data_IF_402852317248
#
_entry.id   IF_402852317248
#
_cell.length_a   1.000
_cell.length_b   1.000
_cell.length_c   1.000
_cell.angle_alpha   90.00
_cell.angle_beta   90.00
_cell.angle_gamma   90.00
#
_symmetry.space_group_name_H-M   'P 1'
#
loop_
_entity.id
_entity.type
_entity.pdbx_description
1 polymer ?
#
# COMPACT_ATOMS: atom_id res chain seq x y z
N UNK A 1 -3.01 5.46 10.77
CA UNK A 1 -4.09 5.34 9.99
C UNK A 1 -3.82 4.90 8.62
N UNK A 2 -4.55 4.24 7.73
CA UNK A 2 -4.85 3.82 6.34
C UNK A 2 -6.09 4.02 5.92
N UNK A 3 -5.79 4.43 4.62
CA UNK A 3 -6.66 5.34 3.92
C UNK A 3 -7.11 5.19 2.53
N UNK A 4 -8.22 4.90 1.81
CA UNK A 4 -8.30 5.14 0.78
C UNK A 4 -9.04 6.02 -0.32
N UNK A 5 -8.50 6.76 -1.78
CA UNK A 5 -8.78 7.89 -2.03
C UNK A 5 -9.12 7.33 -3.22
N UNK A 6 -11.03 8.02 -3.82
CA UNK A 6 -11.14 8.17 -5.43
C UNK A 6 -10.00 8.70 -5.95
N UNK A 7 -10.08 8.66 -7.07
CA UNK A 7 -9.06 8.67 -8.27
C UNK A 7 -9.33 10.26 -9.03
N UNK A 8 -10.36 10.79 -8.62
CA UNK A 8 -11.20 11.60 -8.74
C UNK A 8 -10.86 13.05 -7.72
N UNK A 9 -10.54 12.52 -6.92
CA UNK A 9 -9.57 13.82 -5.85
C UNK A 9 -7.94 13.92 -5.70
N UNK A 10 -8.10 15.48 -5.61
CA UNK A 10 -6.45 16.20 -5.27
C UNK A 10 -5.68 15.42 -4.20
N UNK A 11 -5.50 13.80 -5.20
CA UNK A 11 -4.24 13.15 -4.12
C UNK A 11 -3.42 13.77 -3.20
N UNK A 12 -2.74 14.34 -3.61
CA UNK A 12 -1.57 15.30 -2.89
C UNK A 12 -1.97 16.36 -2.01
N UNK A 13 -3.22 17.21 -2.11
CA UNK A 13 -3.94 18.20 -1.38
C UNK A 13 -4.01 17.63 -0.12
N UNK A 14 -5.05 16.30 -0.43
CA UNK A 14 -5.63 15.61 0.51
C UNK A 14 -4.94 14.52 1.47
N UNK A 15 -3.86 14.50 1.21
CA UNK A 15 -3.07 13.38 1.77
C UNK A 15 -2.54 14.49 2.52
N UNK A 16 -1.28 15.88 2.18
CA UNK A 16 -1.34 16.91 3.22
C UNK A 16 -1.87 17.25 4.19
N UNK A 17 -2.93 17.52 3.93
CA UNK A 17 -4.58 18.17 4.81
C UNK A 17 -4.90 17.13 5.56
N UNK A 18 -5.08 15.66 5.58
CA UNK A 18 -5.16 14.69 5.98
C UNK A 18 -3.87 14.18 7.33
N UNK A 19 -2.35 14.24 6.76
CA UNK A 19 -1.48 14.20 7.50
C UNK A 19 -1.36 15.43 8.92
N UNK A 20 -1.62 16.59 8.27
CA UNK A 20 -1.83 17.87 9.36
C UNK A 20 -2.86 17.76 10.22
N UNK A 21 -3.96 17.43 9.72
CA UNK A 21 -5.07 17.34 10.69
C UNK A 21 -4.80 16.26 11.74
N UNK A 22 -4.21 14.70 11.45
CA UNK A 22 -4.12 13.63 12.68
C UNK A 22 -3.01 13.85 13.13
N UNK A 23 -2.16 15.05 13.25
CA UNK A 23 -0.55 15.05 13.33
C UNK A 23 0.42 14.41 12.80
N UNK A 24 1.61 15.24 12.31
CA UNK A 24 2.89 14.86 11.57
C UNK A 24 2.82 13.70 12.25
N UNK A 25 3.28 13.06 13.42
CA UNK A 25 3.83 12.09 14.03
C UNK A 25 3.09 10.73 13.85
N UNK A 26 1.82 11.01 13.62
CA UNK A 26 0.52 9.56 13.50
C UNK A 26 1.63 9.29 12.29
N UNK A 27 1.17 7.47 12.12
CA UNK A 27 1.69 7.18 10.78
C UNK A 27 0.52 7.36 10.13
N UNK A 28 0.64 7.40 8.42
CA UNK A 28 -0.80 7.87 7.80
C UNK A 28 0.02 7.07 6.42
N UNK A 29 -0.87 5.96 5.56
CA UNK A 29 -0.88 5.08 4.63
C UNK A 29 -2.19 5.19 3.81
N UNK A 30 -1.71 5.77 2.93
CA UNK A 30 -3.15 6.53 1.69
C UNK A 30 -2.39 5.33 0.53
N UNK A 31 -3.47 5.27 -0.21
CA UNK A 31 -3.44 4.64 -1.73
C UNK A 31 -5.14 5.24 -2.32
N UNK A 32 -4.41 5.33 -3.61
CA UNK A 32 -5.36 5.83 -4.55
C UNK A 32 -6.33 4.62 -4.97
N UNK A 33 -7.44 4.75 -5.04
CA UNK A 33 -8.28 2.93 -5.99
C UNK A 33 -8.77 3.54 -7.03
N UNK A 34 -9.77 2.51 -7.55
CA UNK A 34 -10.10 2.14 -8.39
C UNK A 34 -12.24 2.20 -8.19
N UNK A 35 -11.94 2.39 -7.00
CA UNK A 35 -13.42 2.59 -6.21
C UNK A 35 -12.92 1.40 -4.58
N UNK A 36 -14.02 2.46 -4.14
CA UNK A 36 -13.85 2.59 -2.15
C UNK A 36 -15.06 1.73 -2.08
N UNK A 37 -15.16 0.39 -1.23
CA UNK A 37 -15.72 -0.72 -0.68
C UNK A 37 -15.91 -0.34 1.03
N UNK A 38 -17.05 0.10 1.21
CA UNK A 38 -16.87 0.03 2.86
C UNK A 38 -18.61 -0.31 3.44
N UNK A 39 -18.49 -0.93 4.48
CA UNK A 39 -19.77 -1.36 5.41
C UNK A 39 -20.05 -0.49 6.15
N UNK A 40 -20.96 0.12 6.40
CA UNK A 40 -21.68 1.18 7.51
C UNK A 40 -22.08 0.63 8.45
N UNK A 41 -22.04 1.43 9.93
CA UNK A 41 -22.16 0.73 10.82
C UNK A 41 -23.89 0.87 11.15
N UNK A 42 -24.08 -0.68 11.02
CA UNK A 42 -25.84 -0.73 11.31
C UNK A 42 -26.34 -1.51 10.06
N UNK A 43 -25.64 -2.06 9.22
CA UNK A 43 -25.73 -2.79 7.56
C UNK A 43 -25.48 -4.04 8.00
N UNK A 44 -26.75 -5.11 8.01
CA UNK A 44 -26.20 -6.40 8.00
C UNK A 44 -25.62 -6.96 6.81
N UNK A 45 -25.90 -5.87 5.88
CA UNK A 45 -25.47 -6.96 4.66
C UNK A 45 -24.44 -6.46 3.85
N UNK A 46 -23.67 -6.82 3.07
CA UNK A 46 -22.42 -6.45 2.91
C UNK A 46 -23.28 -6.17 0.79
N UNK A 47 -24.10 -5.93 1.06
CA UNK A 47 -24.53 -4.87 -0.33
C UNK A 47 -24.70 -3.16 -0.48
N UNK A 48 -24.00 -2.91 0.57
CA UNK A 48 -23.79 -1.29 0.67
C UNK A 48 -22.07 -0.89 0.46
N UNK A 49 -22.43 0.22 -0.46
CA UNK A 49 -21.41 0.85 -1.06
C UNK A 49 -20.41 0.53 -1.63
N UNK A 50 -20.32 -0.22 -2.57
CA UNK A 50 -19.59 -0.08 -3.98
C UNK A 50 -19.94 1.25 -4.38
N UNK A 51 -19.02 1.99 -5.05
CA UNK A 51 -19.68 3.41 -5.37
C UNK A 51 -18.68 3.64 -6.61
N UNK A 52 -18.79 3.07 -8.01
CA UNK A 52 -18.63 3.93 -8.95
C UNK A 52 -19.16 5.02 -9.72
N UNK A 53 -20.01 5.56 -8.53
CA UNK A 53 -21.10 7.06 -8.76
C UNK A 53 -19.63 7.81 -8.57
N UNK A 54 -20.01 8.58 -8.99
CA UNK A 54 -18.72 10.42 -9.74
C UNK A 54 -18.81 10.60 -7.89
N UNK A 55 -19.01 10.32 -6.81
CA UNK A 55 -18.84 10.88 -5.84
C UNK A 55 -17.61 10.22 -5.37
N UNK A 56 -16.73 11.61 -5.33
CA UNK A 56 -15.95 11.82 -4.39
C UNK A 56 -15.77 11.11 -3.18
N UNK A 57 -14.70 9.94 -2.67
CA UNK A 57 -15.07 9.36 -1.57
C UNK A 57 -13.91 9.13 -1.18
N UNK A 58 -13.77 8.97 0.25
CA UNK A 58 -12.54 8.72 1.22
C UNK A 58 -12.72 7.50 1.95
N UNK A 59 -12.26 6.29 2.47
CA UNK A 59 -12.56 5.69 2.94
C UNK A 59 -11.59 5.67 4.22
N UNK A 60 -11.53 5.75 5.21
CA UNK A 60 -10.13 5.70 6.64
C UNK A 60 -10.85 4.34 7.49
N UNK A 61 -9.55 3.64 7.55
CA UNK A 61 -9.62 2.96 8.91
C UNK A 61 -8.47 3.56 9.65
N UNK A 62 -8.60 3.52 11.15
CA UNK A 62 -8.33 4.23 12.51
C UNK A 62 -7.89 2.55 13.30
N UNK A 63 -6.71 2.30 13.41
CA UNK A 63 -5.91 1.26 14.87
C UNK A 63 -6.03 2.32 15.89
N UNK A 64 -6.53 1.88 16.77
CA UNK A 64 -5.94 2.43 18.34
C UNK A 64 -4.71 1.78 19.09
N UNK A 65 -4.08 2.31 19.55
CA UNK A 65 -2.61 1.43 20.00
C UNK A 65 -2.94 0.42 21.42
N UNK A 66 -4.05 0.35 21.44
CA UNK A 66 -4.35 -1.05 22.42
C UNK A 66 -4.38 -2.43 21.00
N UNK A 67 -4.79 -2.13 19.83
CA UNK A 67 -4.72 -2.88 18.77
C UNK A 67 -3.32 -3.42 18.20
N UNK A 68 -2.59 -1.59 17.80
CA UNK A 68 -1.11 -2.06 17.26
C UNK A 68 0.01 -1.34 18.35
N UNK A 69 0.69 -2.46 18.82
CA UNK A 69 1.44 -1.86 19.30
C UNK A 69 2.81 -0.87 18.72
N UNK A 70 2.90 -1.76 17.78
CA UNK A 70 4.18 -1.12 17.17
C UNK A 70 3.74 -0.78 15.49
N UNK A 71 4.07 0.22 14.84
CA UNK A 71 4.43 0.15 13.44
C UNK A 71 5.50 0.33 12.88
N UNK A 72 6.05 -0.11 11.08
CA UNK A 72 6.96 0.54 10.66
C UNK A 72 6.45 0.68 9.25
N UNK A 73 6.75 2.25 8.51
CA UNK A 73 6.81 1.99 7.57
C UNK A 73 8.07 2.10 6.79
N UNK A 74 8.29 1.23 5.03
CA UNK A 74 9.27 1.23 4.36
C UNK A 74 8.81 1.59 2.67
N UNK A 75 9.37 2.18 2.40
CA UNK A 75 9.49 2.06 0.82
C UNK A 75 10.44 1.08 -0.34
N UNK A 76 9.81 0.84 -0.85
CA UNK A 76 10.92 0.36 -1.47
C UNK A 76 10.52 0.33 -3.19
N UNK A 77 11.78 0.71 -3.49
CA UNK A 77 12.03 0.85 -5.12
C UNK A 77 11.80 -0.49 -5.89
N UNK A 78 10.66 -0.63 -7.20
CA UNK A 78 10.34 -1.76 -7.87
C UNK A 78 10.92 -1.60 -9.08
N UNK A 79 11.96 -0.66 -9.31
CA UNK A 79 12.52 -0.79 -10.48
C UNK A 79 12.11 -0.71 -11.84
N UNK A 80 10.84 -0.18 -11.71
CA UNK A 80 9.44 -0.29 -13.69
C UNK A 80 10.60 -0.39 -14.33
N UNK A 81 11.15 0.34 -14.97
CA UNK A 81 12.11 0.56 -15.66
C UNK A 81 12.66 -0.92 -16.40
N UNK A 82 13.55 -1.62 -15.42
CA UNK A 82 14.15 -2.74 -15.96
C UNK A 82 13.07 -3.44 -16.41
N UNK A 83 11.49 -3.68 -16.85
CA UNK A 83 10.48 -3.98 -17.68
C UNK A 83 10.82 -3.78 -19.01
N UNK A 84 10.84 -2.69 -19.33
CA UNK A 84 11.12 -1.74 -20.33
C UNK A 84 12.54 -2.30 -21.59
N UNK A 85 13.37 -2.51 -20.62
CA UNK A 85 14.23 -3.26 -21.43
C UNK A 85 14.41 -4.42 -21.88
N UNK A 86 14.70 -4.58 -22.98
CA UNK A 86 14.64 -5.30 -24.06
C UNK A 86 15.41 -6.68 -23.23
N UNK A 87 15.45 -7.69 -22.76
CA UNK A 87 16.76 -8.60 -22.49
C UNK A 87 16.85 -8.44 -20.90
N UNK A 88 16.66 -7.66 -20.37
CA UNK A 88 16.69 -7.37 -18.79
C UNK A 88 16.12 -9.24 -18.30
N UNK A 89 17.65 -9.55 -17.46
CA UNK A 89 16.82 -10.75 -16.92
C UNK A 89 15.76 -10.55 -15.62
N UNK A 90 14.77 -11.43 -15.80
CA UNK A 90 13.60 -11.65 -14.63
C UNK A 90 14.71 -11.48 -12.87
N UNK A 91 15.92 -12.77 -13.14
CA UNK A 91 16.44 -12.66 -12.40
C UNK A 91 17.31 -12.16 -11.40
N UNK A 92 17.71 -11.27 -12.00
CA UNK A 92 18.40 -9.91 -12.15
C UNK A 92 17.45 -8.39 -11.68
N UNK A 93 16.22 -8.55 -12.00
CA UNK A 93 15.25 -7.78 -11.62
C UNK A 93 14.71 -7.77 -10.00
N UNK A 94 14.46 -9.71 -9.35
CA UNK A 94 14.03 -9.54 -8.26
C UNK A 94 15.10 -9.46 -7.47
N UNK A 95 16.29 -9.90 -7.95
CA UNK A 95 17.35 -9.43 -6.95
C UNK A 95 17.85 -8.05 -6.61
N UNK A 96 17.68 -7.21 -7.55
CA UNK A 96 17.74 -5.62 -6.91
C UNK A 96 16.83 -5.38 -6.08
N UNK A 97 15.74 -6.10 -6.21
CA UNK A 97 14.33 -5.74 -5.51
C UNK A 97 14.41 -6.59 -3.70
N UNK A 98 15.10 -7.28 -4.04
CA UNK A 98 15.81 -8.35 -2.96
C UNK A 98 16.59 -7.63 -2.14
N UNK A 99 17.75 -6.99 -2.93
CA UNK A 99 19.03 -6.35 -1.75
C UNK A 99 18.07 -5.10 -1.61
N UNK A 100 17.52 -4.25 -1.73
CA UNK A 100 16.62 -2.81 -1.12
C UNK A 100 15.95 -4.03 0.07
N UNK A 101 15.58 -4.70 -0.13
CA UNK A 101 14.46 -4.93 1.38
C UNK A 101 15.30 -5.50 2.23
N UNK A 102 16.62 -6.50 1.75
CA UNK A 102 17.09 -6.68 2.88
C UNK A 102 18.03 -5.70 3.54
N UNK A 103 18.39 -4.24 3.10
CA UNK A 103 18.38 -2.87 3.54
C UNK A 103 17.39 -2.42 5.36
N UNK A 104 16.59 -2.96 4.90
CA UNK A 104 15.22 -2.90 5.74
C UNK A 104 15.65 -3.24 7.26
N UNK A 105 15.58 -2.43 8.10
CA UNK A 105 15.82 -2.69 9.67
C UNK A 105 14.32 -2.58 10.24
N UNK A 106 13.75 -3.40 10.36
CA UNK A 106 12.51 -3.33 11.64
C UNK A 106 12.81 -3.49 12.72
N UNK A 107 12.87 -1.72 13.72
CA UNK A 107 13.03 -1.33 14.75
C UNK A 107 12.51 -2.63 16.04
N UNK A 108 11.49 -3.42 15.87
CA UNK A 108 11.08 -4.08 16.87
C UNK A 108 10.99 -6.12 16.12
N UNK A 109 10.96 -6.96 16.87
CA UNK A 109 10.94 -8.54 16.20
C UNK A 109 9.57 -8.48 15.53
N UNK A 110 9.98 -9.46 14.37
CA UNK A 110 8.71 -9.91 13.51
C UNK A 110 8.49 -11.09 14.52
N UNK A 111 7.46 -11.48 14.66
CA UNK A 111 6.71 -12.45 14.78
C UNK A 111 5.26 -13.01 14.28
N UNK A 112 5.33 -14.45 13.41
CA UNK A 112 4.67 -14.75 12.50
C UNK A 112 3.07 -14.78 13.41
N UNK A 113 2.91 -14.90 14.67
CA UNK A 113 1.54 -14.76 15.43
C UNK A 113 0.82 -13.61 15.55
N UNK A 114 1.90 -12.59 15.33
CA UNK A 114 1.25 -11.53 15.90
C UNK A 114 1.69 -10.30 15.13
N UNK A 115 2.64 -9.90 13.90
CA UNK A 115 2.79 -9.30 12.93
C UNK A 115 2.19 -9.73 12.10
N UNK A 116 1.88 -8.73 11.39
CA UNK A 116 1.45 -8.52 9.85
C UNK A 116 1.90 -7.25 9.03
N UNK A 117 2.16 -7.97 8.02
CA UNK A 117 3.10 -7.12 6.46
C UNK A 117 1.55 -6.42 5.90
N UNK A 118 1.55 -5.11 5.48
CA UNK A 118 1.03 -4.57 5.12
C UNK A 118 1.52 -4.25 4.23
N UNK A 119 0.98 -4.54 2.62
CA UNK A 119 2.07 -4.36 1.38
C UNK A 119 0.25 -3.54 0.49
N UNK A 120 1.40 -2.31 -0.05
CA UNK A 120 0.61 -1.52 -1.25
C UNK A 120 1.89 -1.53 -2.35
N UNK A 121 1.20 -1.92 -3.54
CA UNK A 121 2.27 -1.83 -4.24
C UNK A 121 1.58 -0.54 -5.59
N UNK A 122 2.43 0.36 -6.47
CA UNK A 122 2.04 0.76 -7.55
C UNK A 122 1.59 -0.13 -8.37
N UNK A 123 0.25 0.00 -8.75
CA UNK A 123 -0.72 -0.72 -9.76
C UNK A 123 -0.13 -0.15 -11.65
N UNK A 124 0.38 0.39 -11.31
CA UNK A 124 0.88 0.62 -13.19
C UNK A 124 2.21 -0.05 -13.21
N UNK A 125 3.27 -0.33 -11.47
CA UNK A 125 4.85 -0.76 -11.81
C UNK A 125 4.66 -1.86 -12.95
N UNK A 126 3.94 -2.62 -13.05
CA UNK A 126 3.77 -3.88 -13.78
C UNK A 126 4.83 -4.92 -12.85
N UNK A 127 5.21 -4.68 -11.77
CA UNK A 127 6.23 -5.21 -10.32
C UNK A 127 5.74 -6.07 -9.50
N UNK A 128 4.37 -6.45 -9.36
CA UNK A 128 3.63 -6.90 -7.99
C UNK A 128 4.35 -8.68 -8.01
N UNK A 129 4.19 -9.38 -8.78
CA UNK A 129 5.14 -10.64 -8.64
C UNK A 129 6.69 -10.61 -8.44
N UNK A 130 7.41 -9.83 -8.93
CA UNK A 130 8.90 -9.48 -8.77
C UNK A 130 9.08 -9.31 -6.96
N UNK A 131 8.19 -8.31 -6.63
CA UNK A 131 8.14 -7.77 -5.40
C UNK A 131 7.80 -8.99 -4.44
N UNK A 132 6.58 -9.92 -4.59
CA UNK A 132 6.45 -11.10 -4.15
C UNK A 132 7.71 -12.29 -3.54
N UNK A 133 8.18 -11.99 -5.31
CA UNK A 133 8.66 -13.20 -5.00
C UNK A 133 10.77 -12.78 -4.28
N UNK A 134 10.82 -11.47 -4.73
CA UNK A 134 11.64 -11.04 -3.86
C UNK A 134 11.80 -11.04 -2.49
N UNK A 135 10.71 -10.12 -2.00
CA UNK A 135 9.95 -10.73 0.15
C UNK A 135 10.32 -11.83 -0.05
N UNK A 136 9.25 -12.79 -0.42
CA UNK A 136 9.73 -14.51 -0.16
C UNK A 136 10.98 -14.59 0.02
N UNK A 137 11.75 -14.47 -0.98
CA UNK A 137 13.64 -15.07 -1.06
C UNK A 137 14.36 -13.84 -0.29
N UNK A 138 13.78 -12.52 -0.29
CA UNK A 138 14.55 -11.79 0.97
C UNK A 138 15.10 -13.02 2.54
N UNK A 139 13.58 -13.40 3.00
CA UNK A 139 13.67 -13.99 4.32
C UNK A 139 13.53 -13.50 5.21
N UNK A 140 13.41 -11.58 5.50
CA UNK A 140 13.30 -10.55 5.82
C UNK A 140 12.06 -9.99 6.83
N UNK A 141 10.72 -11.01 6.14
CA UNK A 141 9.83 -10.97 6.73
C UNK A 141 8.65 -12.06 7.29
N UNK A 142 9.25 -12.53 8.06
CA UNK A 142 8.47 -14.10 8.55
C UNK A 142 7.44 -14.06 8.82
N UNK A 143 5.96 -13.11 8.33
CA UNK A 143 4.45 -12.67 9.03
C UNK A 143 3.66 -12.86 7.98
N UNK A 144 2.75 -13.04 8.30
CA UNK A 144 1.84 -13.18 7.18
C UNK A 144 1.64 -11.67 6.10
N UNK A 145 1.77 -11.65 5.08
CA UNK A 145 1.34 -10.75 3.53
C UNK A 145 0.13 -10.56 3.48
N UNK A 146 -0.63 -9.33 3.72
CA UNK A 146 -1.31 -8.96 3.33
C UNK A 146 -1.40 -7.43 2.31
N UNK A 147 -2.24 -7.26 1.35
CA UNK A 147 -2.33 -5.91 0.41
C UNK A 147 -2.82 -6.14 -0.78
N UNK A 148 -2.75 -5.56 -1.85
CA UNK A 148 -2.74 -5.10 -2.95
C UNK A 148 -1.93 -3.81 -3.63
N UNK A 149 -2.48 -3.40 -5.13
CA UNK A 149 -1.86 -2.53 -5.97
C UNK A 149 -2.39 -1.34 -5.52
N UNK A 150 -2.37 -0.10 -5.58
CA UNK A 150 -3.05 1.26 -5.58
C UNK A 150 -4.05 1.18 -7.07
N UNK A 151 -4.97 1.50 -7.07
CA UNK A 151 -5.68 2.01 -8.16
C UNK A 151 -5.27 3.12 -8.96
N UNK A 152 -6.38 3.41 -9.81
CA UNK A 152 -6.34 4.70 -10.35
C UNK A 152 -7.49 4.82 -11.42
N UNK A 153 -7.34 6.24 -12.11
CA UNK A 153 -8.97 6.36 -13.02
C UNK A 153 -8.15 5.00 -14.14
N UNK A 154 -9.38 4.42 -14.82
CA UNK A 154 -8.90 3.13 -15.77
C UNK A 154 -8.62 3.89 -17.21
N UNK A 155 -7.67 5.04 -17.21
CA UNK A 155 -7.04 5.88 -18.00
C UNK A 155 -5.47 4.92 -18.05
N UNK A 156 -5.06 4.52 -16.62
CA UNK A 156 -3.35 3.86 -17.13
C UNK A 156 -2.63 4.90 -16.81
N UNK A 157 -2.84 6.03 -16.62
CA UNK A 157 -1.73 7.36 -16.23
C UNK A 157 -1.11 7.39 -15.08
N UNK A 158 -2.32 7.13 -14.02
CA UNK A 158 -1.52 7.68 -12.30
C UNK A 158 -2.04 6.72 -11.55
N UNK A 159 -1.12 6.03 -10.47
CA UNK A 159 -1.66 5.82 -9.16
C UNK A 159 -0.85 6.27 -8.25
N UNK A 160 -1.41 6.40 -6.88
CA UNK A 160 -0.92 6.99 -6.12
C UNK A 160 -0.73 6.08 -4.56
N UNK A 161 0.66 6.32 -3.70
CA UNK A 161 0.35 5.55 -2.41
C UNK A 161 1.24 6.83 -1.67
N UNK A 162 0.83 7.44 -0.95
CA UNK A 162 1.52 8.10 0.43
C UNK A 162 1.59 7.29 1.92
N UNK A 163 3.04 7.83 2.24
CA UNK A 163 3.89 7.25 3.33
C UNK A 163 4.15 7.75 4.50
N UNK A 164 3.59 8.76 4.32
CA UNK A 164 3.90 10.04 5.43
C UNK A 164 5.34 10.88 5.08
#
# INVERSE_FOLDING_TARGET
MFGFLSPDLDFATIASKLHQAIGLETPLILSSTAGELCTLDGEKSLSSLYSRDDSKKIVLLLFSESILSDIFVASIPLFSEDIDQKGFPVAQKIQRITQEIQKIKVPFKIHHEDTLGYTLIDGLSRSESFFMEAIYQSGSFPCLLVGGSAGGKLDFQNTYIYDG
#
